data_IF_671798645865
#
_entry.id   IF_671798645865
#
_cell.length_a   1.000
_cell.length_b   1.000
_cell.length_c   1.000
_cell.angle_alpha   90.00
_cell.angle_beta   90.00
_cell.angle_gamma   90.00
#
_symmetry.space_group_name_H-M   'P 1'
#
loop_
_entity.id
_entity.type
_entity.pdbx_description
1 polymer ?
#
# COMPACT_ATOMS: atom_id res chain seq x y z
N UNK A 1 37.36 11.18 19.36
CA UNK A 1 36.42 11.31 18.24
C UNK A 1 37.09 12.96 17.80
N UNK A 2 37.50 12.81 16.73
CA UNK A 2 37.89 14.31 15.66
C UNK A 2 36.02 14.69 14.96
N UNK A 3 36.48 15.74 14.91
CA UNK A 3 35.19 16.80 14.96
C UNK A 3 34.39 16.17 13.45
N UNK A 4 35.25 16.12 12.90
CA UNK A 4 35.15 15.77 11.40
C UNK A 4 34.63 14.37 10.80
N UNK A 5 35.16 13.31 11.71
CA UNK A 5 34.25 12.04 11.87
C UNK A 5 32.82 11.84 12.36
N UNK A 6 32.99 12.84 13.63
CA UNK A 6 31.62 12.96 14.31
C UNK A 6 30.26 13.27 12.90
N UNK A 7 30.66 14.81 12.28
CA UNK A 7 30.22 15.18 11.51
C UNK A 7 29.82 14.51 9.97
N UNK A 8 30.83 13.09 9.98
CA UNK A 8 30.74 12.56 8.67
C UNK A 8 29.85 11.24 8.76
N UNK A 9 29.59 11.32 10.44
CA UNK A 9 28.68 9.86 10.71
C UNK A 9 27.57 10.49 10.47
N UNK A 10 27.13 12.36 11.02
CA UNK A 10 25.75 13.02 11.20
C UNK A 10 25.33 12.95 10.13
N UNK A 11 26.22 13.07 8.98
CA UNK A 11 25.53 13.30 7.50
C UNK A 11 25.55 12.10 6.94
N UNK A 12 25.91 11.04 6.68
CA UNK A 12 25.85 9.51 6.40
C UNK A 12 24.32 9.56 7.20
N UNK A 13 23.96 9.49 8.61
CA UNK A 13 23.07 8.95 9.22
C UNK A 13 21.82 9.83 8.89
N UNK A 14 22.07 11.01 8.41
CA UNK A 14 20.46 11.92 7.55
C UNK A 14 20.74 11.72 6.53
N UNK A 15 21.49 11.40 5.36
CA UNK A 15 21.29 10.70 4.10
C UNK A 15 20.44 9.72 4.42
N UNK A 16 21.18 8.72 5.02
CA UNK A 16 20.29 7.10 4.67
C UNK A 16 19.49 7.35 5.83
N UNK A 17 18.44 8.35 6.22
CA UNK A 17 17.35 8.33 7.03
C UNK A 17 16.42 9.29 6.34
N UNK A 18 16.46 10.23 6.03
CA UNK A 18 15.84 11.00 5.82
C UNK A 18 14.69 10.99 4.20
N UNK A 19 15.54 10.53 3.37
CA UNK A 19 14.68 10.14 2.11
C UNK A 19 13.71 9.24 2.19
N UNK A 20 13.98 8.42 3.11
CA UNK A 20 13.46 7.11 3.20
C UNK A 20 12.15 7.15 4.05
N UNK A 21 12.38 7.85 5.25
CA UNK A 21 10.78 8.24 5.92
C UNK A 21 10.31 9.39 5.67
N UNK A 22 10.62 9.90 4.32
CA UNK A 22 9.61 10.89 3.12
C UNK A 22 8.71 9.77 2.46
N UNK A 23 9.49 8.71 1.65
CA UNK A 23 8.94 7.61 0.69
C UNK A 23 8.03 6.95 1.83
N UNK A 24 8.46 6.62 3.12
CA UNK A 24 6.90 6.20 3.62
C UNK A 24 5.77 6.49 4.10
N UNK A 25 6.44 8.35 4.01
CA UNK A 25 5.35 9.45 4.68
C UNK A 25 4.50 9.52 2.94
N UNK A 26 4.84 9.46 2.06
CA UNK A 26 3.81 9.56 1.14
C UNK A 26 2.78 8.84 0.21
N UNK A 27 2.40 7.42 0.59
CA UNK A 27 1.05 7.04 0.49
C UNK A 27 -0.04 7.02 1.39
N UNK A 28 0.54 7.99 2.45
CA UNK A 28 -0.33 8.12 3.22
C UNK A 28 -0.69 9.55 4.17
N UNK A 29 -0.33 10.69 3.12
CA UNK A 29 -0.68 11.98 3.13
C UNK A 29 -1.75 12.17 3.88
N UNK A 30 -3.09 11.60 3.44
CA UNK A 30 -4.57 11.76 3.82
C UNK A 30 -4.55 10.90 5.10
N UNK A 31 -3.49 10.35 5.36
CA UNK A 31 -4.16 8.98 6.63
C UNK A 31 -3.41 9.20 7.73
N UNK A 32 -2.55 10.33 8.00
CA UNK A 32 -1.99 10.73 9.18
C UNK A 32 -2.50 11.04 10.14
N UNK A 33 -2.31 10.38 11.60
CA UNK A 33 -3.10 10.75 13.02
C UNK A 33 -2.86 12.37 13.65
N UNK A 34 -2.21 13.08 12.67
CA UNK A 34 -1.49 14.26 13.64
C UNK A 34 -1.80 15.50 12.46
N UNK A 35 -1.70 16.47 12.93
CA UNK A 35 -1.21 18.14 11.84
C UNK A 35 0.00 17.46 10.95
N UNK A 36 0.24 17.99 9.99
CA UNK A 36 1.56 18.00 9.27
C UNK A 36 2.61 19.03 10.30
N UNK A 37 2.36 19.76 10.76
CA UNK A 37 3.34 20.80 12.01
C UNK A 37 3.76 19.36 13.22
N UNK A 38 2.82 18.98 13.57
CA UNK A 38 2.73 17.81 14.66
C UNK A 38 4.17 16.31 13.57
N UNK A 39 3.23 15.98 12.88
CA UNK A 39 4.59 15.20 11.87
C UNK A 39 5.99 15.96 11.56
N UNK A 40 6.15 16.68 11.21
CA UNK A 40 7.12 17.71 11.01
C UNK A 40 7.78 17.52 12.19
N UNK A 41 7.88 17.79 13.68
CA UNK A 41 7.99 17.71 14.76
C UNK A 41 8.68 16.25 15.30
N UNK A 42 7.45 15.38 14.85
CA UNK A 42 8.18 14.28 14.77
C UNK A 42 9.40 13.23 14.12
N UNK A 43 8.91 14.02 12.96
CA UNK A 43 10.30 13.40 11.81
C UNK A 43 11.72 14.49 12.41
N UNK A 44 11.79 15.34 12.80
CA UNK A 44 13.57 16.01 13.63
C UNK A 44 13.47 14.93 15.04
N UNK A 45 12.59 14.42 15.72
CA UNK A 45 12.67 13.76 16.91
C UNK A 45 13.23 12.28 16.59
N UNK A 46 12.71 11.82 15.09
CA UNK A 46 13.25 11.02 14.53
C UNK A 46 14.79 11.12 13.78
N UNK A 47 14.52 12.02 13.05
CA UNK A 47 16.60 12.23 12.76
C UNK A 47 17.43 12.17 13.70
N UNK A 48 16.63 13.17 14.69
CA UNK A 48 18.07 13.19 15.85
C UNK A 48 18.41 11.93 16.51
N UNK A 49 17.13 10.92 16.67
CA UNK A 49 17.65 9.56 17.37
C UNK A 49 18.23 8.74 16.17
N UNK A 50 18.18 8.94 15.34
CA UNK A 50 19.08 8.52 13.96
C UNK A 50 20.61 8.45 14.13
N UNK A 51 20.43 9.83 14.36
CA UNK A 51 21.68 10.13 14.58
C UNK A 51 22.50 10.04 15.59
N UNK A 52 21.97 9.73 16.92
CA UNK A 52 22.39 9.36 18.35
C UNK A 52 22.96 8.40 17.74
N UNK A 53 21.93 7.25 17.22
CA UNK A 53 22.31 5.49 17.08
C UNK A 53 23.63 5.78 16.50
N UNK A 54 23.41 6.14 15.43
CA UNK A 54 24.70 6.63 14.22
C UNK A 54 26.07 6.97 15.09
N UNK A 55 26.15 7.59 15.58
CA UNK A 55 27.28 7.83 16.95
C UNK A 55 27.34 6.38 17.65
N UNK A 56 26.56 6.27 18.57
CA UNK A 56 26.83 4.82 19.21
C UNK A 56 27.46 3.76 18.22
N UNK A 57 26.92 3.50 17.32
CA UNK A 57 27.57 2.52 16.17
C UNK A 57 28.68 3.15 16.13
N UNK A 58 29.52 4.42 15.86
CA UNK A 58 30.91 4.65 15.59
C UNK A 58 31.74 4.38 16.53
N UNK A 59 31.26 4.68 17.74
CA UNK A 59 32.00 4.71 19.09
C UNK A 59 32.27 2.96 20.10
N UNK A 60 31.09 1.93 19.64
CA UNK A 60 30.62 0.77 20.46
C UNK A 60 31.29 -0.51 19.86
N UNK A 61 30.37 -0.32 18.05
CA UNK A 61 30.91 -1.55 17.17
C UNK A 61 29.75 -2.37 17.52
N UNK A 62 28.42 -1.57 18.01
CA UNK A 62 27.24 -2.34 17.98
C UNK A 62 26.45 -2.23 16.72
N UNK A 63 27.01 -2.73 15.58
CA UNK A 63 26.28 -2.06 14.15
C UNK A 63 25.00 -2.93 14.39
N UNK A 64 24.72 -4.64 14.48
CA UNK A 64 24.02 -5.23 14.43
C UNK A 64 22.68 -4.76 15.57
N UNK A 65 23.02 -4.78 16.90
CA UNK A 65 22.45 -3.77 17.40
C UNK A 65 21.26 -2.97 17.41
N UNK A 66 22.33 -2.03 17.03
CA UNK A 66 21.63 -0.54 16.89
C UNK A 66 20.94 -0.59 15.33
N UNK A 67 21.42 -1.09 14.23
CA UNK A 67 20.53 -1.46 13.12
C UNK A 67 18.72 -2.50 13.63
N UNK A 68 18.89 -3.01 14.20
CA UNK A 68 17.65 -3.89 15.08
C UNK A 68 16.67 -2.25 15.64
N UNK A 69 17.55 -1.97 16.56
CA UNK A 69 17.13 -0.68 17.48
C UNK A 69 16.22 0.60 16.39
N UNK A 70 16.94 0.51 15.44
CA UNK A 70 16.83 1.26 14.39
C UNK A 70 15.47 1.31 14.08
N UNK A 71 14.93 0.22 13.08
CA UNK A 71 14.06 -0.36 12.68
C UNK A 71 13.25 -0.66 13.81
N UNK A 72 12.98 -0.52 15.00
CA UNK A 72 11.72 -0.87 15.44
C UNK A 72 11.79 0.54 16.13
N UNK A 73 12.47 1.49 16.22
CA UNK A 73 12.25 2.84 16.25
C UNK A 73 11.08 3.50 14.90
N UNK A 74 11.63 3.29 14.38
CA UNK A 74 10.72 3.18 12.84
C UNK A 74 9.45 2.89 12.38
N UNK A 75 9.44 1.40 13.36
CA UNK A 75 8.17 0.48 13.32
C UNK A 75 7.24 1.43 14.02
N UNK A 76 7.72 1.88 15.25
CA UNK A 76 7.23 2.47 16.12
C UNK A 76 6.38 3.86 15.82
N UNK A 77 7.25 4.85 15.06
CA UNK A 77 6.89 6.18 14.74
C UNK A 77 5.62 5.79 13.92
N UNK A 78 5.89 5.12 12.96
CA UNK A 78 4.90 4.63 11.91
C UNK A 78 3.95 4.34 12.29
N UNK A 79 3.85 3.19 13.35
CA UNK A 79 1.98 3.04 13.89
C UNK A 79 2.18 3.87 15.07
N UNK A 80 2.15 5.00 14.99
CA UNK A 80 1.85 5.81 15.90
C UNK A 80 1.67 7.17 15.27
N UNK A 81 2.11 7.44 14.19
CA UNK A 81 1.75 8.26 12.77
C UNK A 81 0.91 7.81 11.96
N UNK A 82 0.81 7.21 11.82
CA UNK A 82 -0.87 6.67 10.53
C UNK A 82 -1.53 5.86 10.89
N UNK A 83 -2.42 5.47 10.83
CA UNK A 83 -3.83 5.18 10.62
C UNK A 83 -4.21 4.69 10.02
N UNK A 84 -3.81 3.78 9.82
CA UNK A 84 -3.51 2.08 8.85
C UNK A 84 -3.69 0.72 9.60
N UNK A 85 -3.95 -0.59 9.40
CA UNK A 85 -3.65 -1.32 10.08
C UNK A 85 -1.83 -2.14 9.87
N UNK A 86 -1.38 -2.65 10.96
CA UNK A 86 0.11 -2.45 11.19
C UNK A 86 0.73 -3.58 9.59
N UNK A 87 -0.30 -4.49 9.09
CA UNK A 87 0.63 -5.14 8.23
C UNK A 87 0.56 -4.26 6.89
N UNK A 88 0.16 -3.73 6.51
CA UNK A 88 0.51 -2.33 5.65
C UNK A 88 1.48 -1.66 5.79
N UNK A 89 1.95 -1.21 7.28
CA UNK A 89 3.03 -0.45 7.27
C UNK A 89 4.15 -0.94 7.66
N UNK A 90 4.61 -2.46 7.98
CA UNK A 90 5.11 -3.12 7.97
C UNK A 90 5.48 -3.77 6.58
N UNK A 91 4.76 -3.99 5.57
CA UNK A 91 4.74 -4.30 3.99
C UNK A 91 5.69 -2.86 3.75
N UNK A 92 5.28 -1.82 3.64
CA UNK A 92 5.73 -0.36 3.36
C UNK A 92 7.06 0.01 3.98
N UNK A 93 7.07 -0.53 5.13
CA UNK A 93 8.80 -0.29 5.76
C UNK A 93 9.85 -1.04 5.28
N UNK A 94 9.29 -2.70 5.40
CA UNK A 94 10.26 -3.51 4.83
C UNK A 94 10.39 -3.31 3.23
N UNK A 95 10.05 -2.62 2.28
CA UNK A 95 10.04 -2.29 1.17
C UNK A 95 10.85 -1.42 0.93
N UNK A 96 10.74 -0.10 1.69
CA UNK A 96 11.62 1.17 1.82
C UNK A 96 12.84 0.12 2.25
N UNK A 97 13.13 -0.47 3.42
CA UNK A 97 14.44 -0.90 4.05
C UNK A 97 14.64 -1.33 2.58
N UNK A 98 13.81 -2.57 1.93
CA UNK A 98 14.87 -3.18 1.16
C UNK A 98 15.59 -2.31 -0.26
N UNK A 99 14.77 -1.49 -0.60
CA UNK A 99 15.21 -0.31 -1.14
C UNK A 99 16.41 -0.02 -0.76
N UNK A 100 16.54 1.33 0.92
CA UNK A 100 17.55 1.51 1.27
C UNK A 100 18.88 0.34 0.84
N UNK A 101 18.49 -0.59 1.11
CA UNK A 101 19.82 -1.44 1.26
C UNK A 101 19.96 -1.56 0.28
N UNK A 102 19.42 -1.70 -1.51
CA UNK A 102 19.93 -1.79 -2.72
C UNK A 102 20.80 -0.54 -3.06
N UNK A 103 20.21 0.71 -2.35
CA UNK A 103 20.89 2.03 -2.69
C UNK A 103 22.25 1.95 -1.85
N UNK A 104 22.15 1.03 -0.27
CA UNK A 104 23.83 1.26 0.28
C UNK A 104 24.38 0.49 -0.38
N UNK A 105 24.04 -0.91 -1.14
CA UNK A 105 25.15 -2.28 -1.91
C UNK A 105 25.41 -1.43 -3.03
N UNK A 106 24.41 -0.70 -4.28
CA UNK A 106 25.24 0.04 -4.86
C UNK A 106 25.92 0.92 -4.76
N UNK A 107 25.67 2.04 -3.60
CA UNK A 107 27.08 3.04 -3.31
C UNK A 107 28.24 2.49 -2.78
N UNK A 108 28.44 1.35 -2.07
CA UNK A 108 29.57 0.87 -1.94
C UNK A 108 30.51 -0.05 -2.86
N UNK A 109 29.73 -0.65 -3.70
CA UNK A 109 30.28 -1.07 -5.25
C UNK A 109 30.80 0.05 -6.20
N UNK A 110 29.88 1.59 -6.12
CA UNK A 110 30.73 2.70 -6.91
C UNK A 110 31.46 3.13 -5.94
N UNK A 111 31.78 3.18 -4.43
CA UNK A 111 32.75 3.88 -3.68
C UNK A 111 34.01 2.79 -3.90
N UNK A 112 33.80 1.01 -4.50
CA UNK A 112 34.75 0.17 -4.86
C UNK A 112 35.83 0.76 -5.70
N UNK A 113 34.51 1.03 -6.91
CA UNK A 113 35.09 1.47 -8.48
C UNK A 113 35.86 2.65 -8.45
N UNK A 114 35.34 3.61 -7.81
CA UNK A 114 35.96 5.13 -7.71
C UNK A 114 36.99 5.77 -6.81
N UNK A 115 37.09 4.97 -5.17
CA UNK A 115 37.96 5.34 -4.43
C UNK A 115 38.08 4.14 -3.91
N UNK A 116 39.02 3.07 -4.48
CA UNK A 116 39.42 2.04 -3.66
C UNK A 116 40.60 1.88 -2.91
N UNK A 117 40.82 3.19 -2.22
CA UNK A 117 41.88 3.06 -1.51
C UNK A 117 41.18 3.83 0.20
N UNK A 118 40.15 3.78 -0.20
CA UNK A 118 39.17 4.35 1.14
C UNK A 118 38.24 3.40 1.28
N UNK A 119 37.55 2.33 0.65
CA UNK A 119 36.65 1.34 0.97
C UNK A 119 36.54 0.73 1.98
N UNK A 120 37.86 0.47 3.33
CA UNK A 120 38.18 0.03 4.14
C UNK A 120 37.32 0.88 5.34
N UNK A 121 37.30 2.08 5.13
CA UNK A 121 36.55 3.41 6.00
C UNK A 121 35.48 3.36 5.86
N UNK A 122 34.77 2.91 6.56
CA UNK A 122 33.30 2.57 6.86
C UNK A 122 32.34 4.23 6.98
N UNK A 123 33.22 4.78 7.56
CA UNK A 123 32.27 6.23 7.61
C UNK A 123 33.15 7.41 6.52
N UNK A 124 33.86 6.74 6.22
CA UNK A 124 34.47 7.91 5.08
C UNK A 124 33.48 9.08 4.32
N UNK A 125 34.11 10.47 3.51
CA UNK A 125 33.21 11.25 2.92
C UNK A 125 32.91 10.35 1.66
N UNK A 126 33.79 9.43 1.05
CA UNK A 126 33.67 9.49 -0.38
C UNK A 126 32.43 8.12 -0.14
N UNK A 127 32.18 7.53 1.38
CA UNK A 127 30.53 6.84 1.25
C UNK A 127 29.00 7.62 1.07
N UNK A 128 29.34 8.72 1.93
CA UNK A 128 28.48 9.82 1.68
C UNK A 128 28.08 10.17 -0.03
N UNK A 129 28.91 10.61 -0.38
CA UNK A 129 29.19 10.98 -1.37
C UNK A 129 28.30 10.22 -2.88
N UNK A 130 29.08 8.80 -3.22
CA UNK A 130 28.53 7.60 -3.36
C UNK A 130 27.10 7.51 -3.35
N UNK A 131 26.74 7.09 -2.08
CA UNK A 131 25.26 7.59 -1.70
C UNK A 131 24.49 8.26 -2.15
N UNK A 132 24.83 9.73 -1.94
CA UNK A 132 24.09 10.35 -2.77
C UNK A 132 24.14 10.72 -4.36
N UNK A 133 25.15 10.22 -5.08
CA UNK A 133 24.94 10.13 -6.47
C UNK A 133 24.02 8.96 -6.59
N UNK A 134 24.28 7.66 -5.92
CA UNK A 134 23.23 6.77 -5.82
C UNK A 134 21.34 7.26 -5.84
N UNK A 135 21.10 7.94 -4.88
CA UNK A 135 19.73 8.36 -4.35
C UNK A 135 19.12 9.38 -5.49
N UNK A 136 20.16 10.56 -6.23
CA UNK A 136 19.55 11.34 -7.50
C UNK A 136 19.60 10.23 -8.62
N UNK A 137 20.23 9.34 -8.48
CA UNK A 137 19.89 8.50 -10.00
C UNK A 137 18.60 7.55 -9.68
N UNK A 138 18.21 7.16 -8.24
CA UNK A 138 17.22 6.21 -7.88
C UNK A 138 16.22 6.76 -7.50
N UNK A 139 16.63 7.85 -6.90
CA UNK A 139 15.32 8.18 -6.04
C UNK A 139 13.96 9.06 -7.03
N UNK A 140 14.05 9.32 -7.63
CA UNK A 140 12.90 9.85 -8.82
C UNK A 140 12.26 8.96 -9.10
N UNK A 141 13.01 7.64 -9.55
CA UNK A 141 11.92 6.41 -10.37
C UNK A 141 11.38 6.25 -9.11
N UNK A 142 11.72 5.09 -7.43
CA UNK A 142 10.93 5.11 -6.54
C UNK A 142 10.41 6.26 -6.08
N UNK A 143 10.31 7.62 -6.30
CA UNK A 143 9.32 8.33 -5.94
C UNK A 143 7.95 8.44 -6.58
N UNK A 144 8.48 7.96 -8.19
CA UNK A 144 6.77 7.63 -9.09
C UNK A 144 6.55 6.98 -8.94
N UNK A 145 6.98 5.70 -8.60
CA UNK A 145 6.50 4.35 -8.12
C UNK A 145 5.34 4.66 -6.77
N UNK A 146 5.98 4.92 -5.92
CA UNK A 146 5.50 4.98 -4.21
C UNK A 146 4.28 5.78 -4.87
N UNK A 147 4.53 7.05 -5.30
CA UNK A 147 3.20 7.83 -5.31
C UNK A 147 2.02 7.60 -6.33
N UNK A 148 2.54 7.29 -7.19
CA UNK A 148 1.34 6.46 -8.69
C UNK A 148 0.70 5.10 -8.18
N UNK A 149 1.63 4.31 -8.01
CA UNK A 149 1.31 3.02 -8.40
C UNK A 149 0.96 2.55 -6.68
N UNK A 150 2.27 2.50 -5.28
CA UNK A 150 1.47 2.27 -4.35
C UNK A 150 0.38 3.34 -3.34
N UNK A 151 0.25 4.53 -3.62
CA UNK A 151 -0.79 4.79 -2.88
C UNK A 151 -2.00 4.47 -3.15
N UNK A 152 -2.60 4.46 -4.59
CA UNK A 152 -3.86 4.63 -4.54
C UNK A 152 -4.11 2.67 -4.12
N UNK A 153 -2.76 2.12 -3.85
CA UNK A 153 -3.51 0.37 -3.10
C UNK A 153 -3.45 0.70 -1.79
N UNK A 154 -2.79 1.68 -1.14
CA UNK A 154 -2.76 2.07 0.37
C UNK A 154 -3.61 2.34 0.77
N UNK A 155 -4.18 3.78 0.29
CA UNK A 155 -5.64 4.10 0.65
C UNK A 155 -6.86 3.50 0.69
N UNK A 156 -6.83 2.10 0.03
CA UNK A 156 -8.38 1.44 0.13
C UNK A 156 -8.11 0.62 1.20
N UNK A 157 -9.24 0.62 1.68
CA UNK A 157 -9.63 -0.23 3.01
C UNK A 157 -10.11 -1.43 2.72
N UNK A 158 -10.36 -2.11 1.58
CA UNK A 158 -11.01 -4.03 1.50
C UNK A 158 -10.13 -4.76 1.73
N UNK A 159 -8.50 -4.48 1.69
CA UNK A 159 -8.29 -5.83 1.60
C UNK A 159 -7.40 -6.03 2.73
N UNK A 160 -8.16 -6.25 3.88
CA UNK A 160 -7.78 -5.76 5.28
C UNK A 160 -7.14 -7.60 5.40
N UNK A 161 -7.60 -8.57 5.24
CA UNK A 161 -6.89 -9.92 5.24
C UNK A 161 -5.95 -10.48 4.74
N UNK A 162 -6.03 -9.88 2.88
CA UNK A 162 -4.64 -10.03 2.50
C UNK A 162 -3.04 -9.34 2.86
N UNK A 163 -3.42 -8.50 3.63
CA UNK A 163 -2.02 -7.19 4.51
C UNK A 163 -1.52 -8.23 5.89
N UNK A 164 -2.76 -9.04 6.01
CA UNK A 164 -1.88 -9.83 7.36
C UNK A 164 -1.05 -11.16 7.07
N UNK A 165 -0.93 -11.32 5.60
CA UNK A 165 0.71 -12.38 5.00
C UNK A 165 1.46 -11.86 3.97
N UNK A 166 0.88 -10.39 3.37
CA UNK A 166 1.61 -9.71 1.91
C UNK A 166 2.92 -9.78 3.16
N UNK A 167 3.03 -8.89 3.61
CA UNK A 167 4.41 -8.30 4.48
C UNK A 167 5.55 -9.60 4.80
N UNK A 168 4.95 -10.53 4.46
CA UNK A 168 5.88 -12.12 4.70
C UNK A 168 6.79 -11.98 3.43
N UNK A 169 6.24 -11.15 1.91
CA UNK A 169 7.03 -11.56 1.08
C UNK A 169 8.14 -10.27 1.06
N UNK A 170 8.02 -9.20 1.26
CA UNK A 170 9.12 -8.12 1.52
C UNK A 170 9.99 -8.43 2.61
N UNK A 171 9.38 -9.21 3.95
CA UNK A 171 10.24 -9.78 5.09
C UNK A 171 11.37 -10.70 4.89
N UNK A 172 11.35 -11.80 3.85
CA UNK A 172 12.03 -12.70 3.21
C UNK A 172 13.73 -12.17 2.40
N UNK A 173 12.96 -10.95 1.75
CA UNK A 173 14.04 -10.12 0.63
C UNK A 173 15.25 -10.12 1.86
N UNK A 174 14.16 -9.04 2.79
CA UNK A 174 15.35 -8.17 4.43
C UNK A 174 15.69 -9.34 5.04
N UNK A 175 15.55 -10.22 5.41
CA UNK A 175 16.45 -11.74 5.57
C UNK A 175 17.28 -11.74 4.55
N UNK A 176 17.52 -12.05 4.18
CA UNK A 176 18.14 -12.24 3.07
C UNK A 176 19.38 -11.28 2.87
N UNK A 177 18.97 -9.75 2.68
CA UNK A 177 20.31 -8.61 3.23
C UNK A 177 21.18 -9.10 4.33
N UNK A 178 19.65 -9.28 5.26
CA UNK A 178 20.53 -9.16 6.88
C UNK A 178 21.42 -10.37 6.68
N UNK A 179 21.24 -11.38 6.31
CA UNK A 179 22.32 -12.34 6.09
C UNK A 179 23.41 -12.19 5.53
N UNK A 180 23.63 -11.73 4.05
CA UNK A 180 24.37 -11.07 3.39
C UNK A 180 25.41 -10.32 3.97
N UNK A 181 25.03 -8.80 4.43
CA UNK A 181 25.23 -8.11 4.75
C UNK A 181 25.85 -7.66 6.30
N UNK A 182 25.18 -8.04 7.11
CA UNK A 182 25.36 -8.29 8.90
C UNK A 182 26.13 -9.64 9.30
N UNK A 183 25.36 -10.78 8.32
CA UNK A 183 26.17 -12.06 9.22
C UNK A 183 27.30 -12.50 8.39
N UNK A 184 27.27 -12.10 6.75
CA UNK A 184 28.81 -12.50 6.75
C UNK A 184 30.08 -12.07 7.14
N UNK A 185 30.94 -12.48 7.59
CA UNK A 185 31.86 -11.68 7.68
C UNK A 185 33.07 -11.25 6.96
N UNK A 186 32.62 -11.64 5.65
CA UNK A 186 33.21 -11.38 4.41
C UNK A 186 32.29 -10.02 3.30
N UNK A 187 31.58 -9.83 4.65
CA UNK A 187 30.61 -8.56 3.28
C UNK A 187 31.57 -7.59 2.97
N UNK A 188 32.60 -7.21 2.98
CA UNK A 188 33.45 -6.24 2.62
C UNK A 188 33.59 -6.52 1.29
N UNK A 189 34.60 -7.60 1.01
CA UNK A 189 34.91 -8.40 -0.15
C UNK A 189 34.13 -8.86 -1.13
N UNK A 190 32.78 -9.64 -0.52
CA UNK A 190 31.51 -9.72 -0.68
C UNK A 190 31.20 -8.17 -1.84
N UNK A 191 30.73 -7.33 -1.31
CA UNK A 191 30.51 -6.14 -1.90
C UNK A 191 31.18 -5.55 -2.78
N UNK A 192 32.44 -5.57 -2.67
CA UNK A 192 33.39 -4.92 -3.57
C UNK A 192 33.58 -5.95 -4.98
N UNK A 193 32.77 -7.18 -5.26
CA UNK A 193 33.51 -8.00 -5.78
C UNK A 193 32.08 -7.88 -7.26
N UNK A 194 32.22 -7.78 -7.95
CA UNK A 194 31.43 -7.60 -9.30
C UNK A 194 30.39 -8.59 -9.57
N UNK A 195 31.06 -9.63 -9.40
CA UNK A 195 30.07 -11.19 -9.75
C UNK A 195 28.94 -11.09 -8.32
N UNK A 196 28.88 -10.35 -6.97
CA UNK A 196 28.52 -10.52 -6.16
C UNK A 196 27.23 -8.61 -6.17
N UNK A 197 28.30 -7.96 -6.79
CA UNK A 197 26.94 -7.08 -7.15
C UNK A 197 26.31 -7.24 -8.57
N UNK A 198 26.70 -7.94 -9.49
CA UNK A 198 25.35 -8.53 -10.34
C UNK A 198 24.42 -9.60 -9.98
N UNK A 199 24.79 -10.40 -9.05
CA UNK A 199 24.00 -11.43 -8.31
C UNK A 199 22.96 -10.58 -7.53
N UNK A 200 23.42 -9.55 -6.77
CA UNK A 200 22.63 -8.81 -6.02
C UNK A 200 21.50 -7.78 -7.05
N UNK A 201 22.20 -7.46 -8.44
CA UNK A 201 21.03 -6.60 -8.83
C UNK A 201 19.97 -7.47 -9.67
N UNK A 202 20.34 -8.64 -9.73
CA UNK A 202 19.49 -9.80 -10.27
C UNK A 202 18.38 -10.19 -9.49
N UNK A 203 19.00 -9.92 -7.93
CA UNK A 203 17.81 -10.21 -7.15
C UNK A 203 16.83 -9.09 -6.71
N UNK A 204 17.63 -8.17 -6.85
CA UNK A 204 17.05 -6.89 -6.67
C UNK A 204 15.44 -6.65 -8.18
N UNK A 205 15.85 -7.07 -9.28
CA UNK A 205 14.98 -7.06 -10.09
C UNK A 205 14.15 -8.26 -10.01
N UNK A 206 14.12 -9.16 -9.52
CA UNK A 206 13.20 -10.22 -8.89
C UNK A 206 11.96 -9.31 -7.75
N UNK A 207 12.87 -8.52 -7.12
CA UNK A 207 12.17 -8.45 -6.10
C UNK A 207 11.34 -6.89 -6.27
N UNK A 208 11.78 -6.13 -7.40
CA UNK A 208 10.81 -5.07 -7.95
C UNK A 208 9.75 -5.80 -8.54
N UNK A 209 9.83 -6.70 -9.54
CA UNK A 209 9.02 -7.34 -10.28
C UNK A 209 8.01 -8.01 -9.23
N UNK A 210 8.13 -8.94 -7.81
CA UNK A 210 7.72 -9.00 -7.20
C UNK A 210 6.67 -8.35 -6.58
N UNK A 211 7.30 -7.44 -5.89
CA UNK A 211 6.57 -6.03 -5.52
C UNK A 211 5.60 -5.26 -6.76
N UNK A 212 6.11 -5.46 -8.19
CA UNK A 212 4.77 -4.47 -9.08
C UNK A 212 3.94 -5.67 -9.17
N UNK A 213 3.94 -7.51 -9.15
CA UNK A 213 3.25 -8.45 -9.18
C UNK A 213 2.57 -7.77 -8.09
N UNK A 214 2.16 -7.67 -6.76
CA UNK A 214 1.62 -7.74 -5.55
C UNK A 214 0.62 -6.77 -5.86
N UNK A 215 1.31 -5.45 -6.51
CA UNK A 215 0.16 -4.07 -6.57
C UNK A 215 -0.40 -4.20 -7.55
N UNK A 216 -0.15 -5.55 -8.80
CA UNK A 216 -0.88 -5.53 -9.84
C UNK A 216 -2.32 -6.44 -9.25
N UNK A 217 -2.08 -7.24 -8.28
CA UNK A 217 -2.63 -8.42 -7.91
C UNK A 217 -3.60 -7.35 -7.05
N UNK A 218 -3.50 -6.75 -5.80
CA UNK A 218 -4.53 -5.85 -5.47
C UNK A 218 -5.19 -4.97 -6.05
N UNK A 219 -4.49 -4.57 -7.38
CA UNK A 219 -5.94 -3.97 -7.99
C UNK A 219 -6.47 -4.46 -8.81
N UNK A 220 -6.49 -5.53 -9.59
CA UNK A 220 -7.67 -6.54 -10.04
C UNK A 220 -8.22 -6.72 -9.01
N UNK A 221 -8.09 -7.16 -7.44
CA UNK A 221 -8.90 -7.46 -6.51
C UNK A 221 -9.74 -6.49 -6.31
N UNK A 222 -9.00 -4.67 -6.54
CA UNK A 222 -10.36 -4.08 -6.21
C UNK A 222 -11.29 -3.49 -7.50
N UNK A 223 -10.85 -3.99 -7.93
CA UNK A 223 -11.52 -3.83 -9.43
C UNK A 223 -12.50 -5.11 -9.38
N UNK A 224 -12.13 -6.06 -9.67
CA UNK A 224 -12.86 -7.25 -9.59
C UNK A 224 -14.59 -7.09 -8.31
N UNK A 225 -13.74 -6.67 -7.32
CA UNK A 225 -14.66 -6.52 -6.17
C UNK A 225 -15.71 -5.26 -6.72
N UNK A 226 -15.42 -4.24 -6.81
CA UNK A 226 -16.23 -3.37 -7.81
C UNK A 226 -17.31 -4.09 -8.48
N UNK A 227 -16.60 -4.86 -9.69
CA UNK A 227 -17.63 -5.11 -10.46
C UNK A 227 -18.59 -6.27 -9.90
N UNK A 228 -17.98 -7.04 -9.07
CA UNK A 228 -18.94 -7.79 -8.53
C UNK A 228 -20.31 -7.05 -7.70
N UNK A 229 -20.01 -6.24 -6.98
CA UNK A 229 -20.99 -5.07 -6.08
C UNK A 229 -21.76 -4.65 -7.23
N UNK A 230 -21.27 -4.05 -8.26
CA UNK A 230 -22.01 -3.39 -9.83
C UNK A 230 -22.67 -4.33 -10.24
N UNK A 231 -22.53 -5.81 -10.14
CA UNK A 231 -23.26 -6.79 -10.84
C UNK A 231 -24.53 -6.96 -9.99
N UNK A 232 -24.33 -7.15 -8.66
CA UNK A 232 -25.21 -7.53 -7.76
C UNK A 232 -26.67 -6.65 -8.07
N UNK A 233 -26.17 -5.07 -8.08
CA UNK A 233 -26.99 -4.00 -7.92
C UNK A 233 -28.20 -4.31 -9.30
N UNK A 234 -27.20 -4.55 -10.70
CA UNK A 234 -28.15 -4.34 -11.87
C UNK A 234 -29.28 -5.68 -11.80
N UNK A 235 -28.38 -6.85 -10.88
CA UNK A 235 -29.47 -7.87 -10.88
C UNK A 235 -30.56 -7.87 -10.30
N UNK A 236 -30.12 -6.99 -8.99
CA UNK A 236 -31.24 -6.45 -8.49
C UNK A 236 -32.20 -5.74 -8.53
N UNK A 237 -31.63 -4.22 -9.56
CA UNK A 237 -32.87 -3.60 -10.60
C UNK A 237 -33.35 -4.38 -11.90
N UNK A 238 -32.98 -5.38 -11.80
CA UNK A 238 -33.58 -6.21 -13.43
C UNK A 238 -34.63 -6.75 -12.10
N UNK A 239 -34.83 -7.85 -11.34
CA UNK A 239 -35.86 -7.86 -10.46
C UNK A 239 -36.58 -6.97 -9.69
N UNK A 240 -36.27 -6.05 -9.74
CA UNK A 240 -37.41 -5.22 -9.52
C UNK A 240 -38.09 -4.38 -10.26
N UNK A 241 -37.21 -4.56 -11.79
CA UNK A 241 -38.33 -3.86 -12.75
C UNK A 241 -39.60 -5.22 -13.62
N UNK A 242 -39.03 -6.00 -13.23
CA UNK A 242 -39.73 -7.62 -13.41
C UNK A 242 -41.22 -7.45 -13.00
N UNK A 243 -40.78 -7.44 -11.38
CA UNK A 243 -42.02 -7.03 -10.56
C UNK A 243 -42.86 -5.93 -10.73
N UNK A 244 -42.33 -4.61 -11.20
CA UNK A 244 -42.68 -3.55 -11.76
C UNK A 244 -43.86 -3.88 -13.03
N UNK A 245 -43.20 -4.82 -13.83
CA UNK A 245 -43.97 -5.12 -15.46
C UNK A 245 -45.38 -5.77 -14.97
N UNK A 246 -44.29 -6.60 -13.95
CA UNK A 246 -45.89 -7.87 -13.67
C UNK A 246 -46.94 -6.93 -12.82
N UNK A 247 -47.10 -6.40 -12.05
CA UNK A 247 -47.96 -5.18 -11.48
C UNK A 247 -48.69 -4.42 -12.60
N UNK A 248 -47.97 -3.94 -13.50
CA UNK A 248 -48.84 -2.98 -14.44
C UNK A 248 -49.50 -4.20 -15.18
N UNK A 249 -48.59 -5.37 -15.36
CA UNK A 249 -50.03 -6.21 -16.27
C UNK A 249 -50.90 -6.98 -15.10
N UNK A 250 -51.44 -6.71 -13.96
CA UNK A 250 -52.02 -6.86 -13.45
C UNK A 250 -53.31 -6.11 -13.23
N UNK A 251 -52.55 -4.86 -13.33
CA UNK A 251 -53.18 -3.38 -13.01
C UNK A 251 -54.79 -3.45 -14.57
N UNK A 252 -53.66 -4.09 -15.54
CA UNK A 252 -54.25 -4.03 -16.85
C UNK A 252 -55.35 -4.79 -17.25
N UNK A 253 -55.20 -6.26 -16.52
CA UNK A 253 -56.41 -7.46 -16.21
C UNK A 253 -57.50 -6.53 -15.40
N UNK A 254 -57.60 -6.41 -14.21
CA UNK A 254 -57.83 -5.92 -13.65
C UNK A 254 -59.03 -4.87 -13.96
N UNK A 255 -58.50 -3.77 -15.03
CA UNK A 255 -59.15 -2.93 -15.93
C UNK A 255 -60.34 -3.27 -16.82
N UNK A 256 -59.48 -4.13 -17.56
CA UNK A 256 -59.87 -4.64 -18.41
C UNK A 256 -61.34 -5.69 -18.08
N UNK A 257 -61.19 -6.65 -16.51
CA UNK A 257 -62.10 -6.81 -16.09
C UNK A 257 -63.52 -6.15 -15.78
N UNK A 258 -63.02 -5.47 -14.76
CA UNK A 258 -63.59 -4.22 -14.47
C UNK A 258 -64.91 -3.66 -15.48
N UNK A 259 -64.13 -3.24 -16.47
CA UNK A 259 -65.02 -3.13 -18.10
C UNK A 259 -65.84 -3.74 -18.62
N UNK A 260 -65.44 -5.09 -18.30
CA UNK A 260 -66.51 -5.83 -18.94
C UNK A 260 -68.12 -5.89 -17.89
N UNK A 261 -67.10 -6.01 -16.25
CA UNK A 261 -68.48 -5.88 -15.00
C UNK A 261 -68.97 -4.83 -15.58
N UNK A 262 -68.48 -3.93 -15.66
CA UNK A 262 -69.29 -2.54 -16.19
C UNK A 262 -69.96 -2.28 -17.23
N UNK A 263 -69.76 -2.76 -18.19
CA UNK A 263 -70.63 -3.18 -19.62
C UNK A 263 -71.99 -4.15 -19.67
N UNK A 264 -71.41 -5.01 -18.70
CA UNK A 264 -72.40 -6.24 -18.28
C UNK A 264 -73.52 -5.56 -17.42
N UNK A 265 -73.25 -4.77 -16.72
CA UNK A 265 -74.18 -4.19 -15.27
C UNK A 265 -74.80 -2.86 -16.31
N UNK A 266 -74.51 -2.28 -17.49
CA UNK A 266 -74.96 -1.18 -18.20
C UNK A 266 -75.98 -2.53 -19.59
N UNK A 267 -75.34 -3.01 -19.78
CA UNK A 267 -76.47 -4.38 -20.64
C UNK A 267 -77.64 -4.76 -19.97
N UNK A 268 -77.47 -5.21 -18.88
CA UNK A 268 -78.72 -5.57 -17.56
C UNK A 268 -79.71 -4.28 -17.42
N UNK A 269 -79.10 -2.97 -17.34
CA UNK A 269 -79.91 -1.77 -17.07
C UNK A 269 -80.55 -1.26 -18.16
N UNK A 270 -80.15 -1.68 -19.49
CA UNK A 270 -80.58 -1.18 -21.27
C UNK A 270 -82.04 -2.04 -21.04
N UNK A 271 -81.66 -3.33 -20.65
CA UNK A 271 -83.16 -4.04 -21.34
C UNK A 271 -84.32 -4.11 -20.06
N UNK A 272 -83.88 -3.28 -19.09
CA UNK A 272 -85.09 -3.10 -17.88
C UNK A 272 -84.97 -4.58 -17.34
N UNK A 273 -84.12 -5.24 -17.10
CA UNK A 273 -83.77 -7.05 -16.28
C UNK A 273 -83.26 -6.78 -15.13
N UNK A 274 -83.86 -5.96 -14.01
CA UNK A 274 -83.86 -5.43 -12.94
C UNK A 274 -83.85 -7.23 -11.82
N UNK A 275 -84.30 -8.02 -12.33
CA UNK A 275 -84.24 -9.22 -11.87
C UNK A 275 -82.60 -9.85 -11.95
N UNK A 276 -82.75 -10.41 -13.56
CA UNK A 276 -81.15 -10.46 -13.60
C UNK A 276 -80.05 -10.01 -13.19
N UNK A 277 -79.89 -8.62 -13.57
CA UNK A 277 -78.81 -7.54 -12.47
C UNK A 277 -78.82 -8.18 -11.35
N UNK A 278 -79.78 -8.89 -10.36
CA UNK A 278 -79.95 -8.84 -8.94
C UNK A 278 -79.56 -10.13 -8.72
N UNK A 279 -79.16 -10.58 -9.63
CA UNK A 279 -78.72 -12.27 -9.27
C UNK A 279 -77.08 -12.69 -10.07
N UNK A 280 -76.90 -11.34 -10.69
CA UNK A 280 -75.11 -11.25 -11.40
C UNK A 280 -74.39 -10.60 -10.48
N UNK A 281 -75.24 -9.67 -9.75
CA UNK A 281 -74.19 -8.67 -8.65
C UNK A 281 -74.00 -9.78 -7.59
N UNK A 282 -74.71 -11.08 -6.99
CA UNK A 282 -74.85 -12.04 -6.03
C UNK A 282 -75.31 -11.43 -4.75
N UNK A 283 -75.93 -9.82 -4.58
CA UNK A 283 -76.16 -9.00 -3.27
C UNK A 283 -77.59 -9.86 -2.80
N UNK A 284 -77.29 -10.88 -1.72
CA UNK A 284 -77.95 -11.28 -1.00
C UNK A 284 -78.44 -10.11 0.37
N UNK A 285 -79.69 -9.26 0.08
CA UNK A 285 -79.88 -9.01 1.66
C UNK A 285 -80.61 -10.07 2.55
#
# INVERSE_FOLDING_TARGET
MDLYYLFSVALYSLLNYLPYLVLILIPFEDFLRFSKRTTILLIIVACTLQIATGIWVATFDTGKIASILSIAVNLFFILLNIKAQPGKLVFLLLMVICYADLVVIAAKFLESLLFPAQFAITYHITFSLTTTITLILSYPFILYYFKKRMAPVMGYEGHQDSWRYLWLVPSTFFLFYYYLVFANPAANSFLGSTTSFIFILLINIGMLFTFELIVRMLKDEQHNLALIQENQLLAAQSRQNEVMLERVEQATQLRHDMRHHINATMAFLDQKDLEGLRHYIGVRI
#
